data_IF_452742590693
#
_entry.id   IF_452742590693
#
_cell.length_a   1.000
_cell.length_b   1.000
_cell.length_c   1.000
_cell.angle_alpha   90.00
_cell.angle_beta   90.00
_cell.angle_gamma   90.00
#
_symmetry.space_group_name_H-M   'P 1'
#
loop_
_entity.id
_entity.type
_entity.pdbx_description
1 polymer ?
#
# COMPACT_ATOMS: atom_id res chain seq x y z
N UNK A 1 0.24 -32.37 27.21
CA UNK A 1 1.88 -31.41 26.81
C UNK A 1 1.75 -30.15 26.05
N UNK A 2 1.88 -29.40 26.59
CA UNK A 2 1.53 -27.90 25.66
C UNK A 2 3.02 -28.07 24.61
N UNK A 3 3.16 -28.22 23.27
CA UNK A 3 4.10 -28.05 22.62
C UNK A 3 4.98 -26.13 22.86
N UNK A 4 6.19 -26.66 22.73
CA UNK A 4 6.50 -25.31 22.54
C UNK A 4 6.29 -24.71 21.71
N UNK A 5 5.51 -23.67 21.78
CA UNK A 5 5.15 -22.85 20.81
C UNK A 5 6.58 -21.82 20.08
N UNK A 6 6.16 -21.53 18.68
CA UNK A 6 7.21 -21.06 17.75
C UNK A 6 8.42 -20.49 18.91
N UNK A 7 9.74 -20.72 18.59
CA UNK A 7 10.26 -19.38 19.43
C UNK A 7 10.35 -18.36 18.93
N UNK A 8 10.59 -17.04 19.29
CA UNK A 8 10.32 -15.56 19.16
C UNK A 8 10.98 -15.17 17.95
N UNK A 9 12.24 -15.77 17.61
CA UNK A 9 13.01 -15.55 16.22
C UNK A 9 12.58 -16.26 15.22
N UNK A 10 11.75 -17.77 15.24
CA UNK A 10 11.03 -17.91 13.94
C UNK A 10 10.35 -17.48 12.86
N UNK A 11 9.82 -15.85 12.87
CA UNK A 11 9.77 -14.60 12.08
C UNK A 11 9.78 -13.58 12.08
N UNK A 12 11.14 -13.83 11.61
CA UNK A 12 12.11 -11.73 11.88
C UNK A 12 12.02 -11.93 10.27
N UNK A 13 12.08 -10.61 9.58
CA UNK A 13 11.25 -9.81 8.81
C UNK A 13 12.94 -8.83 8.34
N UNK A 14 14.02 -8.78 9.77
CA UNK A 14 15.02 -8.27 8.94
C UNK A 14 15.57 -8.29 7.57
N UNK A 15 15.43 -6.87 6.75
CA UNK A 15 15.56 -6.53 5.29
C UNK A 15 14.22 -6.30 5.23
N UNK A 16 13.87 -6.57 5.28
CA UNK A 16 12.06 -5.95 4.63
C UNK A 16 12.14 -4.41 4.88
N UNK A 17 11.36 -3.51 3.95
CA UNK A 17 11.16 -2.30 3.75
C UNK A 17 9.61 -2.33 4.03
N UNK A 18 9.02 -1.46 4.65
CA UNK A 18 7.41 -1.07 4.23
C UNK A 18 7.17 0.77 4.55
N UNK A 19 6.68 1.14 3.58
CA UNK A 19 6.08 2.18 3.02
C UNK A 19 4.64 2.54 3.61
N UNK A 20 4.65 3.25 4.68
CA UNK A 20 3.19 3.63 4.44
C UNK A 20 2.94 5.23 4.02
N UNK A 21 2.22 5.34 3.30
CA UNK A 21 1.54 6.59 2.87
C UNK A 21 0.01 7.12 3.58
N UNK A 22 0.57 8.20 4.29
CA UNK A 22 -1.08 8.80 5.09
C UNK A 22 -1.60 10.04 4.29
N UNK A 23 -2.62 9.49 3.59
CA UNK A 23 -3.34 10.13 2.93
C UNK A 23 -4.67 11.08 3.31
N UNK A 24 -4.11 11.67 4.65
CA UNK A 24 -5.24 12.21 5.90
C UNK A 24 -4.94 13.77 4.59
N UNK A 25 -5.95 14.72 5.28
CA UNK A 25 -5.94 16.09 5.04
C UNK A 25 -5.27 17.13 5.54
N UNK A 26 -4.98 16.23 6.60
CA UNK A 26 -4.12 17.61 7.56
C UNK A 26 -2.91 17.57 7.79
N UNK A 27 -2.10 18.51 7.56
CA UNK A 27 -0.82 19.17 7.84
C UNK A 27 -0.19 18.67 8.90
N UNK A 28 1.41 18.29 8.51
CA UNK A 28 2.13 18.33 10.31
C UNK A 28 2.06 19.25 10.85
N UNK A 29 2.24 19.76 12.19
CA UNK A 29 2.18 18.44 12.90
C UNK A 29 0.87 18.23 13.14
N UNK A 30 -0.28 18.53 12.88
CA UNK A 30 -1.81 18.34 13.34
C UNK A 30 -1.82 16.74 13.18
N UNK A 31 -2.81 16.01 14.32
CA UNK A 31 -3.04 14.91 14.33
C UNK A 31 -3.65 13.97 13.42
N UNK A 32 -3.43 13.35 12.85
CA UNK A 32 -4.35 12.65 12.11
C UNK A 32 -4.52 11.07 12.78
N UNK A 33 -5.97 10.80 12.46
CA UNK A 33 -6.17 9.90 13.47
C UNK A 33 -5.74 8.32 12.37
N UNK A 34 -5.66 8.50 10.91
CA UNK A 34 -5.16 7.54 10.92
C UNK A 34 -3.89 7.24 10.79
N UNK A 35 -2.90 8.07 11.25
CA UNK A 35 -1.47 8.10 11.75
C UNK A 35 -1.73 6.92 12.77
N UNK A 36 -2.36 6.95 13.77
CA UNK A 36 -2.42 6.30 14.72
C UNK A 36 -2.96 4.63 14.65
N UNK A 37 -3.26 4.31 13.71
CA UNK A 37 -3.57 3.04 13.55
C UNK A 37 -2.26 2.35 12.57
N UNK A 38 -1.45 3.33 11.63
CA UNK A 38 -0.27 3.23 11.05
C UNK A 38 0.55 2.58 11.91
N UNK A 39 0.78 3.46 13.55
CA UNK A 39 1.93 2.89 14.29
C UNK A 39 1.15 1.84 14.87
N UNK A 40 -0.19 1.25 15.02
CA UNK A 40 -0.24 -0.19 15.31
C UNK A 40 0.34 -1.21 14.66
N UNK A 41 0.13 -0.79 12.96
CA UNK A 41 1.20 -2.33 12.29
C UNK A 41 2.29 -1.61 11.69
N UNK A 42 2.88 -0.30 12.17
CA UNK A 42 4.35 -0.03 12.44
C UNK A 42 5.16 -1.32 13.76
N UNK A 43 4.48 -0.59 14.82
CA UNK A 43 4.74 -1.56 15.90
C UNK A 43 5.62 -3.09 15.82
N UNK A 44 4.33 -3.67 15.31
CA UNK A 44 4.06 -5.04 14.90
C UNK A 44 5.11 -5.17 13.81
N UNK A 45 5.51 -4.52 12.59
CA UNK A 45 6.97 -4.84 11.83
C UNK A 45 8.23 -4.63 12.40
N UNK A 46 8.17 -3.47 13.30
CA UNK A 46 9.38 -2.96 13.89
C UNK A 46 9.32 -4.20 14.47
N UNK A 47 8.86 -4.20 15.42
CA UNK A 47 9.09 -5.59 16.81
C UNK A 47 9.59 -7.00 16.21
N UNK A 48 9.35 -7.21 14.36
CA UNK A 48 9.72 -8.59 13.60
C UNK A 48 11.07 -8.09 12.85
N UNK A 49 11.59 -7.19 12.85
CA UNK A 49 13.01 -6.46 12.34
C UNK A 49 12.51 -5.81 11.17
N UNK A 50 11.48 -5.74 10.25
CA UNK A 50 11.56 -5.29 9.15
C UNK A 50 11.50 -3.82 9.40
N UNK A 51 12.14 -3.13 8.55
CA UNK A 51 11.98 -1.24 8.30
C UNK A 51 11.10 -0.49 7.94
N UNK A 52 10.30 0.23 8.94
CA UNK A 52 9.30 1.47 8.48
C UNK A 52 9.32 2.30 8.15
N UNK A 53 9.10 3.43 7.27
CA UNK A 53 8.64 4.65 6.88
C UNK A 53 7.50 5.29 6.80
N UNK A 54 7.03 6.33 7.26
CA UNK A 54 5.62 7.00 7.31
C UNK A 54 5.78 8.02 6.31
N UNK A 55 5.11 8.60 5.44
CA UNK A 55 5.23 9.55 4.42
C UNK A 55 3.88 10.43 4.75
N UNK A 56 3.60 11.44 5.33
CA UNK A 56 2.13 12.30 5.14
C UNK A 56 2.26 12.81 4.02
N UNK A 57 1.32 12.28 2.67
CA UNK A 57 1.20 12.86 1.29
C UNK A 57 0.91 14.20 1.31
N UNK A 58 -0.01 14.75 2.19
CA UNK A 58 -0.41 16.39 1.99
C UNK A 58 0.69 17.38 2.82
N UNK A 59 1.93 16.93 3.14
CA UNK A 59 2.88 17.81 3.23
C UNK A 59 4.39 18.14 2.25
N UNK A 60 3.89 17.14 1.01
CA UNK A 60 4.43 17.22 0.08
C UNK A 60 3.77 17.57 -1.86
N UNK A 61 4.06 18.36 -1.81
CA UNK A 61 3.92 19.30 -3.04
C UNK A 61 3.75 18.12 -4.38
N UNK A 62 2.65 17.38 -4.48
CA UNK A 62 2.66 16.18 -5.47
C UNK A 62 1.72 17.18 -6.41
N UNK A 63 1.70 16.98 -7.75
CA UNK A 63 1.62 17.43 -9.09
C UNK A 63 0.37 16.50 -9.53
N UNK A 64 -0.70 17.17 -10.01
CA UNK A 64 -1.83 16.16 -10.56
C UNK A 64 -1.40 16.21 -11.55
N UNK A 65 -1.84 14.70 -12.05
CA UNK A 65 -1.32 14.47 -13.74
C UNK A 65 -0.71 12.46 -13.72
N UNK A 66 -0.60 12.49 -14.89
CA UNK A 66 -0.30 10.56 -15.28
C UNK A 66 1.12 10.97 -16.00
N UNK A 67 2.28 11.88 -15.66
CA UNK A 67 3.92 11.11 -15.72
C UNK A 67 4.36 11.02 -14.52
N UNK A 68 5.60 10.14 -14.72
CA UNK A 68 6.28 10.21 -13.78
C UNK A 68 7.01 11.51 -12.96
N UNK A 69 7.43 12.17 -13.95
CA UNK A 69 7.44 13.96 -13.51
C UNK A 69 6.49 14.58 -14.12
N UNK A 70 5.87 15.42 -13.20
CA UNK A 70 5.30 16.41 -14.18
C UNK A 70 5.73 17.95 -14.50
N UNK A 71 7.14 18.02 -13.61
CA UNK A 71 8.06 19.24 -13.74
C UNK A 71 8.01 19.11 -15.25
N UNK A 72 8.04 18.14 -16.09
CA UNK A 72 8.32 17.82 -17.80
C UNK A 72 7.32 18.23 -18.79
N UNK A 73 5.84 18.54 -18.10
CA UNK A 73 4.49 18.54 -18.36
C UNK A 73 3.52 20.24 -17.53
N UNK A 74 4.47 21.06 -17.44
CA UNK A 74 3.99 22.50 -17.25
C UNK A 74 3.53 22.82 -15.60
N UNK A 75 4.00 21.84 -14.71
CA UNK A 75 3.94 21.87 -13.47
C UNK A 75 5.29 22.80 -12.81
N UNK A 76 5.48 23.56 -12.43
CA UNK A 76 6.49 23.94 -11.57
C UNK A 76 7.29 23.17 -10.64
N UNK A 77 6.46 22.64 -9.55
CA UNK A 77 7.36 21.93 -8.64
C UNK A 77 6.21 20.55 -8.63
N UNK A 78 7.13 19.26 -8.65
CA UNK A 78 5.99 18.05 -8.66
C UNK A 78 7.21 17.46 -7.58
N UNK A 79 6.60 16.60 -6.16
CA UNK A 79 7.89 16.21 -5.23
C UNK A 79 7.62 15.01 -5.49
N UNK A 80 6.90 14.17 -6.54
CA UNK A 80 6.63 13.23 -6.80
C UNK A 80 7.72 12.05 -7.00
N UNK A 81 8.51 12.36 -8.45
CA UNK A 81 9.91 11.45 -8.66
C UNK A 81 10.71 11.38 -7.34
N UNK A 82 11.31 12.06 -6.51
CA UNK A 82 11.61 11.51 -5.46
C UNK A 82 10.99 10.69 -4.51
N UNK A 83 9.96 11.08 -4.26
CA UNK A 83 8.82 9.83 -3.44
C UNK A 83 8.46 8.77 -4.12
N UNK A 84 8.39 8.61 -5.04
CA UNK A 84 8.53 7.38 -6.33
C UNK A 84 10.09 6.61 -5.87
N UNK A 85 10.91 6.47 -5.92
CA UNK A 85 12.11 5.78 -5.53
C UNK A 85 11.62 5.71 -4.56
N UNK A 86 11.39 6.51 -3.53
CA UNK A 86 11.14 5.82 -1.62
C UNK A 86 10.03 4.28 -1.65
N UNK A 87 8.93 4.80 -2.60
CA UNK A 87 7.86 3.81 -3.00
C UNK A 87 8.84 2.50 -3.93
N UNK A 88 9.67 2.85 -4.83
CA UNK A 88 10.45 1.56 -5.34
C UNK A 88 11.70 0.87 -4.49
N UNK A 89 12.08 1.53 -3.34
CA UNK A 89 12.69 0.68 -2.53
C UNK A 89 12.16 -0.14 -1.64
N UNK A 90 10.68 0.22 -0.92
CA UNK A 90 9.96 -0.26 -0.28
C UNK A 90 9.42 -1.81 -0.79
N UNK A 91 9.25 -2.65 -0.35
CA UNK A 91 8.91 -4.30 -0.80
C UNK A 91 7.29 -4.00 -0.05
N UNK A 92 7.15 -3.68 0.44
CA UNK A 92 5.54 -3.58 0.79
C UNK A 92 5.23 -1.69 1.26
N UNK A 93 3.91 -1.91 0.46
CA UNK A 93 3.20 -0.92 0.30
C UNK A 93 1.84 -0.58 1.58
N UNK A 94 1.64 0.50 2.02
CA UNK A 94 0.21 0.30 2.85
C UNK A 94 -0.09 1.96 2.55
N UNK A 95 -1.43 2.18 1.74
CA UNK A 95 -2.19 3.04 1.48
C UNK A 95 -3.04 3.24 2.62
N UNK A 96 -2.78 4.84 3.48
CA UNK A 96 -3.92 4.70 4.46
C UNK A 96 -4.48 6.16 4.66
N UNK A 97 -5.77 6.01 4.76
CA UNK A 97 -6.73 6.76 4.40
C UNK A 97 -7.60 7.42 5.38
N UNK A 98 -8.11 8.94 5.75
CA UNK A 98 -9.69 9.06 6.01
C UNK A 98 -10.66 8.61 5.16
N UNK A 99 -12.11 8.88 5.88
CA UNK A 99 -13.17 8.19 5.23
C UNK A 99 -13.86 9.70 4.84
N UNK A 100 -14.24 9.93 3.63
CA UNK A 100 -15.42 11.25 3.42
C UNK A 100 -16.14 10.46 2.50
N UNK A 101 -17.52 10.98 2.86
CA UNK A 101 -18.72 10.84 2.30
C UNK A 101 -18.50 9.50 1.82
N UNK A 102 -18.10 8.11 2.65
CA UNK A 102 -18.12 6.77 2.10
C UNK A 102 -17.00 6.29 1.07
N UNK A 103 -16.40 7.56 0.65
CA UNK A 103 -15.03 7.20 -0.74
C UNK A 103 -13.66 7.76 0.41
N UNK A 104 -12.48 7.46 -0.53
CA UNK A 104 -11.16 7.98 -0.21
C UNK A 104 -11.06 8.92 -0.07
N UNK A 105 -10.13 9.88 0.90
CA UNK A 105 -9.89 11.09 0.77
C UNK A 105 -9.05 11.92 -1.05
N UNK A 106 -9.08 12.67 -1.24
CA UNK A 106 -8.43 13.34 -2.52
C UNK A 106 -7.59 13.25 -2.29
N UNK A 107 -6.65 13.43 -1.57
CA UNK A 107 -5.18 13.09 -1.02
C UNK A 107 -4.64 11.81 -1.49
N UNK A 108 -5.78 10.25 -1.31
CA UNK A 108 -5.49 9.55 -1.68
C UNK A 108 -5.90 8.89 -2.70
N UNK A 109 -6.54 9.45 -3.56
CA UNK A 109 -6.64 9.94 -5.10
C UNK A 109 -5.77 10.35 -5.92
N UNK A 110 -5.21 11.07 -5.75
CA UNK A 110 -3.91 11.82 -6.24
C UNK A 110 -2.61 10.73 -6.35
N UNK A 111 -2.57 10.45 -5.33
CA UNK A 111 -1.38 9.44 -4.36
C UNK A 111 -1.50 7.90 -5.83
N UNK A 112 -2.98 7.63 -5.84
CA UNK A 112 -2.98 6.48 -6.98
C UNK A 112 -3.15 6.68 -8.44
N UNK A 113 -3.40 8.27 -8.32
CA UNK A 113 -2.77 8.84 -9.80
C UNK A 113 -1.05 8.99 -10.00
N UNK A 114 -0.93 9.19 -9.27
CA UNK A 114 0.79 9.33 -9.71
C UNK A 114 1.46 7.70 -9.45
N UNK A 115 0.71 7.16 -8.48
CA UNK A 115 1.16 5.52 -8.80
C UNK A 115 1.06 5.22 -10.30
N UNK A 116 -0.37 5.44 -10.55
CA UNK A 116 -0.70 5.00 -12.43
C UNK A 116 0.11 5.65 -13.03
N UNK A 117 0.40 6.91 -13.07
CA UNK A 117 1.40 7.56 -13.66
C UNK A 117 2.87 6.95 -13.94
N UNK A 118 3.08 5.65 -13.09
CA UNK A 118 4.54 5.49 -13.75
C UNK A 118 4.48 3.41 -13.99
N UNK A 119 3.06 3.66 -14.70
CA UNK A 119 2.40 2.04 -15.05
C UNK A 119 3.27 1.71 -16.76
N UNK A 120 3.75 2.63 -17.14
CA UNK A 120 4.30 2.39 -18.08
C UNK A 120 6.26 1.93 -17.88
N UNK A 121 6.72 1.94 -16.73
CA UNK A 121 7.71 1.69 -16.40
C UNK A 121 7.72 0.17 -16.21
N UNK A 122 8.99 -0.51 -16.43
CA UNK A 122 9.36 -2.19 -16.71
C UNK A 122 10.65 -1.50 -15.37
N UNK A 123 10.39 -3.08 -14.59
CA UNK A 123 12.20 -3.30 -13.92
C UNK A 123 12.38 -4.40 -15.20
N UNK A 124 13.54 -4.60 -14.39
CA UNK A 124 15.02 -5.28 -15.45
C UNK A 124 14.42 -6.87 -15.81
N UNK A 125 13.62 -7.43 -15.39
CA UNK A 125 12.92 -8.65 -15.98
C UNK A 125 11.94 -7.84 -17.49
N UNK A 126 11.74 -7.49 -17.51
CA UNK A 126 10.48 -6.46 -18.99
C UNK A 126 9.18 -6.45 -18.36
N UNK A 127 8.82 -7.07 -16.69
CA UNK A 127 7.48 -6.76 -16.10
C UNK A 127 7.10 -5.53 -15.52
N UNK A 128 6.11 -4.82 -15.88
CA UNK A 128 5.30 -3.63 -14.97
C UNK A 128 6.33 -3.54 -13.45
N UNK A 129 7.29 -2.06 -13.15
CA UNK A 129 7.67 -1.95 -12.39
C UNK A 129 7.33 -2.27 -10.76
N UNK A 130 6.12 -2.31 -10.50
CA UNK A 130 5.52 -2.53 -9.00
C UNK A 130 5.93 -4.42 -8.93
N UNK A 131 5.97 -5.46 -9.74
CA UNK A 131 6.49 -6.53 -9.49
C UNK A 131 6.58 -6.94 -8.41
N UNK A 132 6.45 -8.21 -7.61
CA UNK A 132 7.38 -8.99 -6.60
C UNK A 132 7.18 -7.63 -4.88
N UNK A 133 6.45 -7.09 -5.02
CA UNK A 133 6.04 -6.09 -3.97
C UNK A 133 4.82 -6.39 -3.67
N UNK A 134 4.36 -5.78 -2.13
CA UNK A 134 2.99 -6.54 -1.78
C UNK A 134 2.61 -5.12 -1.16
N UNK A 135 1.05 -5.23 -1.57
CA UNK A 135 0.52 -3.89 -1.25
C UNK A 135 -1.15 -4.03 -0.31
N UNK A 136 -1.17 -3.09 0.82
CA UNK A 136 -2.54 -3.46 1.79
C UNK A 136 -2.55 -1.80 1.73
N UNK A 137 -3.85 -1.53 2.78
CA UNK A 137 -4.10 -0.39 3.25
C UNK A 137 -4.85 -0.13 4.68
N UNK A 138 -5.15 1.02 5.39
CA UNK A 138 -5.39 1.30 6.55
C UNK A 138 -6.72 2.68 6.51
N UNK A 139 -7.45 2.30 6.63
CA UNK A 139 -8.89 3.40 6.52
C UNK A 139 -9.25 3.36 8.14
N UNK A 140 -9.21 4.88 7.90
CA UNK A 140 -9.98 5.29 9.78
C UNK A 140 -11.46 6.32 9.05
N UNK A 141 -12.44 6.24 9.73
CA UNK A 141 -13.87 7.50 9.91
C UNK A 141 -14.35 7.43 10.79
N UNK A 142 -15.38 8.25 10.75
CA UNK A 142 -16.15 8.83 12.17
C UNK A 142 -17.21 7.95 11.67
N UNK A 143 -17.55 7.27 10.18
CA UNK A 143 -19.08 6.87 10.00
C UNK A 143 -18.64 5.79 8.73
N UNK A 144 -19.59 5.27 7.78
CA UNK A 144 -19.31 4.20 7.13
C UNK A 144 -17.96 4.30 5.89
N UNK A 145 -18.26 3.55 5.28
CA UNK A 145 -17.09 3.70 4.02
C UNK A 145 -15.77 2.32 3.74
N UNK A 146 -15.55 1.95 5.02
CA UNK A 146 -14.27 1.58 4.84
C UNK A 146 -14.26 0.41 3.86
N UNK A 147 -14.81 -0.29 3.80
CA UNK A 147 -14.91 -1.64 2.55
C UNK A 147 -14.82 -1.40 1.73
N UNK A 148 -15.68 -0.22 0.90
CA UNK A 148 -15.77 0.59 -0.41
C UNK A 148 -14.20 1.22 -0.52
N UNK A 149 -13.80 2.18 0.66
CA UNK A 149 -12.82 2.47 0.19
C UNK A 149 -11.50 1.70 0.10
N UNK A 150 -11.26 0.83 0.85
CA UNK A 150 -10.68 -0.34 0.57
C UNK A 150 -10.44 -1.54 -0.75
N UNK A 151 -11.82 -1.43 -0.97
CA UNK A 151 -11.96 -2.25 -2.42
C UNK A 151 -11.06 -1.79 -3.49
N UNK A 152 -11.35 0.02 -3.31
CA UNK A 152 -10.80 0.88 -4.54
C UNK A 152 -9.02 0.70 -4.32
N UNK A 153 -8.42 0.75 -3.16
CA UNK A 153 -7.85 0.88 -3.40
C UNK A 153 -6.58 -0.39 -3.16
N UNK A 154 -7.25 -1.42 -2.78
CA UNK A 154 -6.30 -2.82 -3.12
C UNK A 154 -6.92 -3.12 -4.90
N UNK A 155 -7.59 -2.73 -5.33
CA UNK A 155 -7.86 -3.53 -6.79
C UNK A 155 -7.16 -1.93 -7.58
N UNK A 156 -6.72 -0.75 -7.01
CA UNK A 156 -5.46 0.27 -7.79
C UNK A 156 -4.23 -0.36 -7.27
N UNK A 157 -3.78 -1.14 -6.10
CA UNK A 157 -2.48 -1.51 -5.82
C UNK A 157 -2.40 -2.65 -6.66
N UNK A 158 -3.53 -3.66 -7.10
CA UNK A 158 -3.36 -4.87 -7.73
C UNK A 158 -3.21 -4.87 -9.27
N UNK A 159 -3.55 -3.53 -9.35
CA UNK A 159 -3.73 -3.07 -10.71
C UNK A 159 -2.44 -3.10 -11.57
N UNK A 160 -1.98 -2.56 -10.80
CA UNK A 160 -0.62 -1.90 -10.82
C UNK A 160 0.69 -2.69 -10.83
N UNK A 161 0.18 -4.01 -10.70
CA UNK A 161 1.03 -5.13 -10.17
C UNK A 161 1.90 -5.24 -8.93
N UNK A 162 0.93 -4.75 -7.67
CA UNK A 162 1.16 -5.15 -6.63
C UNK A 162 0.81 -6.47 -6.00
N UNK A 163 1.32 -7.52 -5.54
CA UNK A 163 0.47 -8.65 -4.99
C UNK A 163 -0.15 -8.28 -3.07
N UNK A 164 -1.52 -8.72 -3.02
CA UNK A 164 -2.13 -8.83 -2.86
C UNK A 164 -3.06 -9.64 -1.73
N UNK A 165 -2.50 -9.32 -0.60
CA UNK A 165 -2.63 -11.11 0.52
C UNK A 165 -4.03 -10.66 0.78
N UNK A 166 -4.67 -11.75 1.25
CA UNK A 166 -5.31 -12.39 2.31
C UNK A 166 -5.95 -11.24 3.68
N UNK A 167 -7.12 -10.73 3.31
CA UNK A 167 -6.87 -10.03 4.62
C UNK A 167 -6.12 -8.61 4.77
N UNK A 168 -5.82 -7.93 3.61
CA UNK A 168 -4.95 -6.90 3.02
C UNK A 168 -5.38 -5.36 3.45
N UNK A 169 -6.63 -5.10 3.91
CA UNK A 169 -7.31 -4.02 4.97
C UNK A 169 -7.73 -4.28 6.69
N UNK A 170 -7.43 -3.24 7.13
CA UNK A 170 -7.47 -2.85 8.06
C UNK A 170 -8.53 -1.74 8.47
N UNK A 171 -8.76 -1.73 9.54
CA UNK A 171 -9.81 -0.45 9.70
C UNK A 171 -10.28 0.19 11.10
N UNK A 172 -10.87 1.54 11.22
CA UNK A 172 -12.29 1.75 12.43
C UNK A 172 -13.00 2.71 11.66
N UNK A 173 -14.37 2.01 12.26
CA UNK A 173 -15.00 3.49 11.87
C UNK A 173 -16.04 3.27 13.08
N UNK A 174 -16.39 4.24 13.36
CA UNK A 174 -17.43 4.63 14.71
C UNK A 174 -19.46 4.03 14.07
N UNK A 175 -20.12 4.53 14.94
CA UNK A 175 -21.46 4.05 15.07
C UNK A 175 -22.26 4.97 13.72
N UNK A 176 -23.03 5.28 13.11
CA UNK A 176 -23.81 5.61 11.91
C UNK A 176 -23.86 7.13 12.96
N UNK A 177 -23.81 8.06 12.14
CA UNK A 177 -23.72 10.07 12.11
C UNK A 177 -22.35 10.48 12.70
N UNK A 178 -23.12 11.61 13.35
CA UNK A 178 -21.90 12.35 13.92
C UNK A 178 -21.02 11.80 15.31
N UNK A 179 -19.76 11.16 15.23
CA UNK A 179 -19.07 10.73 16.06
C UNK A 179 -18.06 11.24 16.37
N UNK A 180 -17.22 10.65 17.30
CA UNK A 180 -15.91 11.01 17.87
C UNK A 180 -14.99 9.99 16.53
N UNK A 181 -13.71 10.77 16.24
CA UNK A 181 -12.57 10.20 15.22
C UNK A 181 -12.04 9.00 16.06
N UNK A 182 -10.90 8.31 15.46
CA UNK A 182 -10.48 7.45 16.19
C UNK A 182 -9.43 7.33 17.24
N UNK A 183 -8.54 8.46 17.28
CA UNK A 183 -7.92 9.05 18.11
C UNK A 183 -8.64 9.97 19.21
N UNK A 184 -9.74 10.55 19.07
CA UNK A 184 -10.55 11.11 19.58
C UNK A 184 -10.76 10.52 21.34
N UNK A 185 -10.88 11.64 22.49
CA UNK A 185 -11.07 10.72 23.97
C UNK A 185 -12.97 9.85 23.77
N UNK A 186 -12.93 9.09 24.10
CA UNK A 186 -13.93 8.16 24.57
C UNK A 186 -14.20 7.51 23.32
N UNK A 187 -13.86 7.58 21.76
CA UNK A 187 -14.15 7.25 20.60
C UNK A 187 -14.09 5.26 20.70
N UNK A 188 -13.45 4.65 21.32
CA UNK A 188 -13.16 3.15 21.77
C UNK A 188 -12.54 3.02 20.83
N UNK A 189 -11.47 3.64 19.64
CA UNK A 189 -10.80 3.40 18.27
C UNK A 189 -9.48 2.32 18.86
N UNK A 190 -8.41 2.95 19.44
CA UNK A 190 -7.52 2.27 19.79
C UNK A 190 -7.57 1.03 20.82
N UNK A 191 -8.75 0.96 21.44
CA UNK A 191 -9.10 -0.16 22.34
C UNK A 191 -10.10 -0.94 21.60
N UNK A 192 -10.61 -1.35 20.52
CA UNK A 192 -11.65 -1.87 19.43
C UNK A 192 -10.78 -2.84 19.14
N UNK A 193 -10.91 -4.19 19.61
CA UNK A 193 -10.99 -5.40 19.57
C UNK A 193 -10.70 -5.58 17.49
N UNK A 194 -11.50 -5.55 17.73
CA UNK A 194 -12.16 -6.01 16.19
C UNK A 194 -10.92 -4.89 14.69
N UNK A 195 -10.41 -4.08 15.58
CA UNK A 195 -10.02 -3.14 14.31
C UNK A 195 -8.24 -3.78 14.81
N UNK A 196 -7.66 -3.57 15.86
CA UNK A 196 -6.71 -3.96 16.52
C UNK A 196 -6.14 -5.80 16.40
N UNK A 197 -7.27 -6.65 16.52
CA UNK A 197 -7.10 -7.64 15.68
C UNK A 197 -6.61 -8.04 14.15
N UNK A 198 -7.85 -7.07 13.09
CA UNK A 198 -7.47 -7.28 12.00
C UNK A 198 -6.56 -6.40 11.38
N UNK A 199 -5.71 -5.43 12.22
CA UNK A 199 -4.65 -4.81 11.62
C UNK A 199 -3.04 -5.54 12.15
N UNK A 200 -3.33 -6.19 13.03
CA UNK A 200 -2.30 -7.14 13.32
C UNK A 200 -2.55 -8.26 12.30
N UNK A 201 -3.71 -9.38 11.62
CA UNK A 201 -3.34 -10.20 10.97
C UNK A 201 -2.98 -9.63 9.08
N UNK A 202 -3.77 -8.36 8.77
CA UNK A 202 -3.57 -7.40 7.88
C UNK A 202 -1.84 -7.76 7.71
N UNK A 203 -1.19 -6.73 8.98
CA UNK A 203 0.09 -6.59 9.21
C UNK A 203 1.35 -8.16 9.29
N UNK A 204 0.86 -8.73 9.74
CA UNK A 204 1.19 -10.29 9.42
C UNK A 204 1.33 -11.04 8.20
N UNK A 205 0.04 -10.44 7.69
CA UNK A 205 0.13 -11.24 6.18
C UNK A 205 0.38 -10.00 4.82
N UNK A 206 1.07 -9.48 5.33
CA UNK A 206 1.90 -8.67 4.43
C UNK A 206 3.41 -8.88 4.32
N UNK A 207 3.58 -9.14 5.89
CA UNK A 207 5.39 -9.11 5.78
C UNK A 207 5.40 -11.30 5.41
N UNK A 208 4.64 -11.93 5.56
CA UNK A 208 4.90 -13.06 5.15
C UNK A 208 5.09 -12.90 3.49
N UNK A 209 4.21 -12.29 3.02
CA UNK A 209 3.79 -12.75 1.86
C UNK A 209 5.10 -11.67 1.09
N UNK A 210 5.85 -10.64 1.41
CA UNK A 210 6.60 -9.73 0.85
C UNK A 210 7.98 -10.72 1.18
N UNK A 211 7.97 -11.18 2.67
CA UNK A 211 9.61 -12.43 2.66
C UNK A 211 9.26 -13.76 1.45
N UNK A 212 7.96 -13.82 1.28
CA UNK A 212 7.88 -15.49 0.14
C UNK A 212 8.37 -15.06 -1.32
N UNK A 213 7.81 -13.59 -1.76
CA UNK A 213 8.27 -12.81 -2.79
C UNK A 213 9.41 -12.47 -2.92
N UNK A 214 10.22 -12.13 -1.81
CA UNK A 214 11.43 -11.37 -2.07
C UNK A 214 12.67 -12.89 -1.66
N UNK A 215 12.03 -14.15 -1.05
CA UNK A 215 12.90 -15.11 -1.28
C UNK A 215 12.57 -16.02 -2.35
N UNK A 216 11.85 -15.70 -3.49
CA UNK A 216 11.31 -16.15 -4.89
C UNK A 216 12.30 -15.28 -5.89
N UNK A 217 12.88 -14.00 -5.54
CA UNK A 217 13.35 -13.66 -6.50
C UNK A 217 12.22 -12.97 -7.34
N UNK A 218 11.17 -12.84 -6.64
CA UNK A 218 9.75 -11.86 -7.20
C UNK A 218 8.69 -12.64 -8.11
N UNK A 219 7.67 -11.97 -8.33
CA UNK A 219 6.90 -13.41 -9.61
C UNK A 219 7.44 -13.44 -10.74
N UNK A 220 7.56 -14.90 -11.49
CA UNK A 220 8.55 -15.36 -12.43
C UNK A 220 7.99 -14.70 -13.54
N UNK A 221 8.85 -14.13 -14.35
CA UNK A 221 8.74 -13.35 -15.71
C UNK A 221 8.27 -13.82 -16.54
N UNK A 222 8.50 -15.74 -16.69
CA UNK A 222 7.53 -16.16 -18.09
C UNK A 222 6.34 -15.62 -18.19
N UNK A 223 5.56 -15.38 -19.39
CA UNK A 223 4.44 -15.23 -20.07
C UNK A 223 3.58 -13.66 -19.62
N UNK A 224 4.52 -13.18 -18.45
CA UNK A 224 4.14 -11.85 -18.46
C UNK A 224 4.90 -10.70 -18.36
N UNK A 225 5.95 -10.45 -19.58
CA UNK A 225 6.56 -9.25 -20.04
C UNK A 225 6.10 -8.59 -21.15
N UNK A 226 5.97 -7.36 -21.40
CA UNK A 226 5.32 -6.58 -22.18
C UNK A 226 6.22 -6.62 -23.34
N UNK A 227 7.71 -6.36 -23.04
CA UNK A 227 8.75 -5.92 -24.48
C UNK A 227 8.92 -7.34 -25.11
N UNK A 228 8.50 -8.95 -24.14
CA UNK A 228 9.10 -10.00 -25.43
C UNK A 228 7.32 -10.02 -26.31
N UNK A 229 6.46 -9.87 -25.66
CA UNK A 229 4.86 -9.48 -26.12
C UNK A 229 5.10 -8.59 -27.44
N UNK A 230 5.37 -7.83 -27.11
CA UNK A 230 6.33 -6.23 -28.27
C UNK A 230 6.97 -6.70 -29.51
N UNK A 231 7.90 -7.53 -28.97
CA UNK A 231 8.84 -8.50 -29.72
C UNK A 231 8.47 -9.63 -30.46
N UNK A 232 7.24 -9.72 -30.53
CA UNK A 232 6.29 -11.03 -31.38
C UNK A 232 6.61 -11.87 -30.43
N UNK A 233 7.50 -12.53 -29.52
CA UNK A 233 7.16 -13.78 -28.66
C UNK A 233 5.92 -13.70 -28.06
N UNK A 234 4.78 -14.09 -28.86
CA UNK A 234 3.44 -14.50 -28.23
C UNK A 234 3.09 -15.87 -27.70
N UNK A 235 3.85 -16.29 -26.70
CA UNK A 235 3.56 -17.31 -25.86
C UNK A 235 2.59 -17.68 -25.58
N UNK A 236 2.27 -18.94 -25.87
CA UNK A 236 0.62 -19.63 -25.52
C UNK A 236 -0.71 -18.91 -26.57
N UNK A 237 -0.05 -17.83 -27.37
CA UNK A 237 -1.56 -16.88 -28.16
C UNK A 237 -0.89 -16.99 -29.50
N UNK A 238 -1.90 -18.10 -30.49
CA UNK A 238 -1.72 -18.88 -31.85
C UNK A 238 -1.41 -17.12 -32.62
N UNK A 239 -0.41 -17.58 -33.52
CA UNK A 239 -0.23 -16.21 -34.76
C UNK A 239 -0.91 -16.70 -36.21
N UNK A 240 -2.49 -15.90 -36.57
CA UNK A 240 -2.60 -16.36 -37.47
C UNK A 240 -1.75 -15.97 -38.67
N UNK A 241 -0.82 -15.27 -38.80
CA UNK A 241 -0.38 -15.30 -40.39
C UNK A 241 0.77 -15.78 -40.38
N UNK A 242 1.42 -16.65 -38.97
CA UNK A 242 2.65 -17.76 -38.97
C UNK A 242 1.70 -19.64 -39.33
N UNK A 243 1.02 -19.66 -40.26
CA UNK A 243 0.96 -21.29 -40.47
C UNK A 243 1.27 -21.48 -42.09
#
# INVERSE_FOLDING_TARGET
MVSPGPTDDAYRFDGLRAMYINCTLKRSPEVSNTEGLIDRSRAVMEGRGATTEVVRAIDHDIATGVWPDMREHGWETDAWPELYGRVMAADILVLCGPIWLGDNSSVMKRVIERLYACSSILNEAGQYAYYGRVGGCLITGNEDGAKHCAMNVLYSLQHLGYTVPPQADAGWVGEAGPGPSYLDKDSGGPQNDFTNRNTTFMTWNLLHLARLLKEAGGIPAHGNQRSEWDAGCRLDFENPEHR
#
